data_IF_773338510202
#
_entry.id   IF_773338510202
#
_cell.length_a   1.000
_cell.length_b   1.000
_cell.length_c   1.000
_cell.angle_alpha   90.00
_cell.angle_beta   90.00
_cell.angle_gamma   90.00
#
_symmetry.space_group_name_H-M   'P 1'
#
loop_
_entity.id
_entity.type
_entity.pdbx_description
1 polymer ?
#
# COMPACT_ATOMS: atom_id res chain seq x y z
N UNK A 1 -9.50 15.84 -27.22
CA UNK A 1 -7.82 16.26 -26.94
C UNK A 1 -7.15 16.17 -25.60
N UNK A 2 -8.38 17.18 -24.98
CA UNK A 2 -7.76 17.60 -23.68
C UNK A 2 -7.98 16.67 -22.63
N UNK A 3 -9.43 15.92 -22.53
CA UNK A 3 -9.75 15.03 -21.80
C UNK A 3 -8.48 13.80 -21.64
N UNK A 4 -7.81 13.19 -22.81
CA UNK A 4 -7.34 12.08 -22.02
C UNK A 4 -5.63 12.27 -21.34
N UNK A 5 -4.99 13.58 -21.48
CA UNK A 5 -3.98 13.68 -20.44
C UNK A 5 -4.62 14.33 -19.37
N UNK A 6 -5.51 15.18 -19.29
CA UNK A 6 -5.80 15.52 -17.65
C UNK A 6 -6.16 14.08 -16.77
N UNK A 7 -7.21 13.37 -17.70
CA UNK A 7 -7.46 11.43 -17.21
C UNK A 7 -6.03 11.43 -16.60
N UNK A 8 -4.93 10.80 -17.82
CA UNK A 8 -3.60 10.19 -17.14
C UNK A 8 -3.01 11.12 -16.19
N UNK A 9 -3.09 12.00 -16.01
CA UNK A 9 -2.74 13.06 -15.05
C UNK A 9 -3.36 12.86 -13.64
N UNK A 10 -4.64 12.13 -13.53
CA UNK A 10 -5.27 11.93 -12.29
C UNK A 10 -4.94 10.49 -12.09
N UNK A 11 -4.74 9.72 -13.33
CA UNK A 11 -4.55 8.25 -12.67
C UNK A 11 -2.87 8.50 -12.14
N UNK A 12 -1.79 8.95 -12.56
CA UNK A 12 -0.66 9.20 -12.27
C UNK A 12 -0.58 9.68 -10.33
N UNK A 13 -1.86 10.22 -10.00
CA UNK A 13 -1.48 11.47 -9.06
C UNK A 13 -2.03 10.19 -8.06
N UNK A 14 -3.53 9.10 -8.56
CA UNK A 14 -3.37 8.14 -7.50
C UNK A 14 -2.93 7.31 -7.23
N UNK A 15 -1.80 7.17 -7.94
CA UNK A 15 -0.90 6.05 -8.20
C UNK A 15 -0.15 6.26 -7.32
N UNK A 16 0.56 7.54 -7.22
CA UNK A 16 1.29 8.13 -5.71
C UNK A 16 0.66 8.22 -4.82
N UNK A 17 -0.24 8.20 -4.43
CA UNK A 17 -0.93 8.40 -3.53
C UNK A 17 -1.37 6.94 -3.03
N UNK A 18 -1.34 6.02 -3.93
CA UNK A 18 -1.76 4.86 -3.14
C UNK A 18 -0.47 4.04 -3.02
N UNK A 19 0.90 4.49 -3.49
CA UNK A 19 1.84 4.52 -3.43
C UNK A 19 2.49 4.59 -1.52
N UNK A 20 2.39 6.01 -1.50
CA UNK A 20 2.53 6.58 -0.17
C UNK A 20 1.78 6.27 0.68
N UNK A 21 0.53 5.38 0.57
CA UNK A 21 0.52 4.55 1.50
C UNK A 21 0.71 3.59 1.65
N UNK A 22 1.24 2.98 0.89
CA UNK A 22 1.62 1.32 0.45
C UNK A 22 2.87 1.09 1.34
N UNK A 23 4.00 2.78 1.02
CA UNK A 23 5.36 2.84 1.95
C UNK A 23 4.59 3.25 3.33
N UNK A 24 4.29 3.94 3.63
CA UNK A 24 3.78 4.01 5.04
C UNK A 24 3.21 3.27 6.38
N UNK A 25 2.66 1.90 5.13
CA UNK A 25 2.06 1.05 6.20
C UNK A 25 3.33 -0.10 5.91
N UNK A 26 3.83 0.06 5.23
CA UNK A 26 5.36 -0.98 5.16
C UNK A 26 5.99 -0.47 6.36
N UNK A 27 6.42 0.46 6.53
CA UNK A 27 7.34 1.16 7.53
C UNK A 27 6.62 1.02 8.97
N UNK A 28 5.66 0.64 8.85
CA UNK A 28 4.61 0.42 10.45
C UNK A 28 4.32 -0.61 10.75
N UNK A 29 4.57 -1.25 10.11
CA UNK A 29 5.00 -3.23 9.52
C UNK A 29 6.42 -3.66 10.48
N UNK A 30 7.22 -2.73 9.58
CA UNK A 30 8.48 -3.04 9.79
C UNK A 30 9.01 -2.65 11.08
N UNK A 31 8.34 -1.62 11.65
CA UNK A 31 8.56 -0.70 12.83
C UNK A 31 7.84 -2.03 13.98
N UNK A 32 6.53 -2.75 13.98
CA UNK A 32 5.78 -3.61 14.83
C UNK A 32 6.38 -5.06 14.83
N UNK A 33 7.28 -4.97 13.36
CA UNK A 33 8.42 -6.31 13.66
C UNK A 33 9.67 -6.23 14.27
N UNK A 34 10.73 -4.85 13.73
CA UNK A 34 11.57 -4.84 14.43
C UNK A 34 11.08 -4.81 16.31
N UNK A 35 10.37 -4.02 16.28
CA UNK A 35 9.93 -4.58 18.24
C UNK A 35 9.56 -5.77 19.25
N UNK A 36 9.67 -6.91 17.73
CA UNK A 36 9.26 -7.99 18.49
C UNK A 36 11.09 -9.27 17.91
N UNK A 37 11.73 -8.71 17.34
CA UNK A 37 12.81 -9.18 16.95
C UNK A 37 12.57 -10.17 15.31
N UNK A 38 11.67 -9.25 14.59
CA UNK A 38 11.55 -9.40 12.95
C UNK A 38 10.77 -10.47 12.36
N UNK A 39 9.97 -11.21 13.83
CA UNK A 39 9.23 -11.89 13.19
C UNK A 39 7.60 -12.30 13.76
N UNK A 40 6.74 -12.37 13.21
CA UNK A 40 4.83 -12.77 13.47
C UNK A 40 4.98 -13.79 14.54
N UNK A 41 5.49 -14.35 15.01
CA UNK A 41 5.66 -15.46 15.85
C UNK A 41 5.89 -14.96 17.34
N UNK A 42 6.29 -14.03 17.77
CA UNK A 42 7.05 -13.16 18.53
C UNK A 42 6.44 -12.17 18.76
N UNK A 43 4.95 -11.39 17.91
CA UNK A 43 3.92 -10.77 18.59
C UNK A 43 2.79 -11.22 19.91
N UNK A 44 2.90 -10.53 20.39
CA UNK A 44 1.19 -10.72 21.21
C UNK A 44 -0.01 -11.02 20.54
N UNK A 45 -1.11 -11.52 21.08
CA UNK A 45 -2.15 -11.33 20.66
C UNK A 45 -2.65 -10.10 19.74
N UNK A 46 -2.74 -9.21 20.47
CA UNK A 46 -2.91 -7.58 20.12
C UNK A 46 -2.10 -6.80 19.24
N UNK A 47 -0.59 -7.40 19.14
CA UNK A 47 0.68 -6.65 18.09
C UNK A 47 -0.28 -7.31 17.09
N UNK A 48 -0.42 -8.94 17.05
CA UNK A 48 -0.90 -9.93 15.82
C UNK A 48 -2.41 -9.35 15.13
N UNK A 49 -3.06 -9.11 16.24
CA UNK A 49 -4.46 -8.43 15.75
C UNK A 49 -3.93 -7.34 14.64
N UNK A 50 -2.37 -6.38 15.31
CA UNK A 50 -2.64 -5.20 14.28
C UNK A 50 -1.52 -5.26 13.44
N UNK A 51 -0.75 -6.54 13.27
CA UNK A 51 -0.02 -7.02 12.03
C UNK A 51 -0.84 -7.04 11.17
N UNK A 52 -2.06 -7.98 11.29
CA UNK A 52 -2.77 -8.29 10.51
C UNK A 52 -3.62 -6.92 9.87
N UNK A 53 -4.60 -5.90 10.65
CA UNK A 53 -5.04 -5.31 9.78
C UNK A 53 -3.77 -4.35 9.11
N UNK A 54 -2.73 -4.47 9.51
CA UNK A 54 -1.83 -3.61 8.54
C UNK A 54 -1.27 -4.22 6.97
N UNK A 55 -1.28 -5.51 7.24
CA UNK A 55 -1.12 -6.16 6.34
C UNK A 55 -2.06 -6.06 5.45
N UNK A 56 -3.82 -6.36 5.61
CA UNK A 56 -4.71 -6.25 4.71
C UNK A 56 -4.79 -4.55 3.72
N UNK A 57 -4.50 -3.95 4.72
CA UNK A 57 -4.50 -2.48 4.32
C UNK A 57 -3.26 -2.27 3.42
N UNK A 58 -1.67 -2.98 3.10
CA UNK A 58 -0.76 -3.14 2.53
C UNK A 58 -1.27 -3.55 1.37
N UNK A 59 -1.99 -4.77 1.52
CA UNK A 59 -2.71 -6.07 0.60
C UNK A 59 -3.52 -4.33 -0.72
N UNK A 60 -4.33 -3.89 -0.02
CA UNK A 60 -5.15 -3.05 -0.72
C UNK A 60 -4.44 -2.03 -1.53
N UNK A 61 -3.53 -0.88 -0.79
CA UNK A 61 -2.86 -0.18 -1.54
C UNK A 61 -2.09 -0.69 -2.62
N UNK A 62 -1.18 -1.84 -2.20
CA UNK A 62 -0.82 -2.41 -3.58
C UNK A 62 -2.01 -2.54 -4.87
N UNK A 63 -3.01 -3.54 -4.42
CA UNK A 63 -4.02 -3.63 -5.38
C UNK A 63 -4.09 -2.38 -6.42
N UNK A 64 -4.77 -1.26 -5.65
CA UNK A 64 -4.92 -0.20 -6.09
C UNK A 64 -3.70 0.33 -7.02
N UNK A 65 -2.59 0.40 -6.49
CA UNK A 65 -1.78 0.45 -7.21
C UNK A 65 -1.25 -0.14 -8.76
N UNK A 66 -1.10 -1.29 -8.36
CA UNK A 66 -1.36 -2.51 -10.02
C UNK A 66 -2.87 -2.32 -10.75
N UNK A 67 -3.47 -1.70 -10.37
CA UNK A 67 -5.27 -0.97 -10.92
C UNK A 67 -4.56 -0.07 -11.81
N UNK A 68 -4.43 0.91 -10.82
CA UNK A 68 -3.80 2.40 -11.38
C UNK A 68 -2.78 2.08 -12.94
N UNK A 69 -1.83 1.38 -12.22
CA UNK A 69 -0.44 1.18 -13.05
C UNK A 69 -1.55 0.49 -14.33
N UNK A 70 -1.73 -0.92 -14.62
CA UNK A 70 -2.67 -1.17 -15.48
C UNK A 70 -3.70 0.09 -16.66
N UNK A 71 -4.05 0.62 -16.01
CA UNK A 71 -4.84 1.97 -16.46
C UNK A 71 -3.81 2.60 -17.27
N UNK A 72 -2.69 2.96 -16.69
CA UNK A 72 -1.76 3.99 -17.26
C UNK A 72 -0.87 2.74 -18.54
N UNK A 73 -0.99 2.03 -18.64
CA UNK A 73 -0.39 1.01 -19.40
C UNK A 73 -1.16 0.24 -21.04
N UNK A 74 -2.73 0.53 -20.38
CA UNK A 74 -3.58 -0.31 -21.50
C UNK A 74 -4.32 0.93 -22.24
N UNK A 75 -3.79 2.34 -22.23
CA UNK A 75 -4.11 3.66 -23.38
C UNK A 75 -3.16 3.54 -24.35
#
# INVERSE_FOLDING_TARGET
>A
MLDDTQKRVNFVQAYRDAQLAYEKIDEELDTLLQSKGGHTKDLSDDDYERYRELAHRRDIAYNHMKTLERALLDE
#
